data_IF_409531070556
#
_entry.id   IF_409531070556
#
_cell.length_a   1.000
_cell.length_b   1.000
_cell.length_c   1.000
_cell.angle_alpha   90.00
_cell.angle_beta   90.00
_cell.angle_gamma   90.00
#
_symmetry.space_group_name_H-M   'P 1'
#
loop_
_entity.id
_entity.type
_entity.pdbx_description
1 polymer ?
#
# COMPACT_ATOMS: atom_id res chain seq x y z
N UNK A 1 47.42 -17.91 -34.70
CA UNK A 1 45.93 -18.35 -34.92
C UNK A 1 44.90 -17.96 -33.37
N UNK A 2 44.33 -16.98 -33.12
CA UNK A 2 43.20 -17.10 -32.28
C UNK A 2 43.26 -17.34 -30.88
N UNK A 3 43.88 -16.22 -29.75
CA UNK A 3 42.96 -15.88 -28.81
C UNK A 3 42.11 -16.83 -28.27
N UNK A 4 41.76 -16.90 -26.60
CA UNK A 4 42.60 -16.37 -25.69
C UNK A 4 41.68 -17.43 -24.47
N UNK A 5 42.17 -16.64 -23.69
CA UNK A 5 42.07 -17.56 -21.61
C UNK A 5 40.81 -17.18 -21.51
N UNK A 6 40.68 -17.76 -20.42
CA UNK A 6 40.44 -17.97 -18.75
C UNK A 6 39.83 -18.78 -17.71
N UNK A 7 40.63 -18.46 -16.21
CA UNK A 7 41.35 -19.05 -15.70
C UNK A 7 40.49 -19.36 -14.18
N UNK A 8 40.59 -20.30 -13.69
CA UNK A 8 40.15 -20.72 -12.08
C UNK A 8 38.97 -21.07 -12.05
N UNK A 9 38.54 -22.25 -11.31
CA UNK A 9 39.17 -22.79 -9.69
C UNK A 9 38.49 -23.56 -9.52
N UNK A 10 39.05 -25.62 -9.45
CA UNK A 10 38.35 -26.31 -8.26
C UNK A 10 37.41 -26.45 -7.19
N UNK A 11 36.91 -27.28 -7.83
CA UNK A 11 36.76 -28.03 -6.42
C UNK A 11 36.23 -28.02 -5.06
N UNK A 12 35.14 -29.22 -4.74
CA UNK A 12 34.79 -29.50 -2.93
C UNK A 12 34.64 -28.13 -1.91
N UNK A 13 33.45 -28.09 -1.14
CA UNK A 13 33.36 -29.41 -0.32
C UNK A 13 31.57 -29.61 -0.38
N UNK A 14 31.11 -31.19 0.12
CA UNK A 14 30.00 -31.20 0.78
C UNK A 14 29.48 -31.01 1.91
N UNK A 15 28.86 -30.21 2.58
CA UNK A 15 28.32 -30.71 3.99
C UNK A 15 26.48 -30.81 3.33
N UNK A 16 26.09 -32.03 3.55
CA UNK A 16 24.56 -32.48 3.95
C UNK A 16 23.92 -31.51 4.67
N UNK A 17 22.66 -30.97 4.12
CA UNK A 17 21.35 -30.34 5.37
C UNK A 17 20.41 -31.38 5.02
N UNK A 18 20.04 -32.05 6.13
CA UNK A 18 18.75 -32.80 6.56
C UNK A 18 17.91 -31.97 6.51
N UNK A 19 17.05 -32.59 5.37
CA UNK A 19 15.36 -32.19 5.32
C UNK A 19 14.22 -32.28 6.47
N UNK A 20 14.33 -31.84 7.57
CA UNK A 20 13.54 -31.70 8.01
C UNK A 20 12.84 -31.06 7.61
N UNK A 21 11.36 -32.00 7.90
CA UNK A 21 9.82 -30.73 7.02
C UNK A 21 9.62 -30.26 7.86
N UNK A 22 9.48 -28.79 7.83
CA UNK A 22 9.09 -27.48 8.57
C UNK A 22 7.82 -27.65 8.15
N UNK A 23 6.74 -27.90 9.19
CA UNK A 23 4.96 -27.69 9.22
C UNK A 23 4.76 -26.73 10.50
N UNK A 24 5.40 -25.44 10.12
CA UNK A 24 5.04 -24.36 10.27
C UNK A 24 4.56 -23.78 9.27
N UNK A 25 3.08 -23.72 8.72
CA UNK A 25 2.42 -22.80 7.98
C UNK A 25 2.23 -21.65 8.02
N UNK A 26 3.89 -20.86 7.74
CA UNK A 26 3.64 -19.43 7.58
C UNK A 26 3.17 -19.01 6.65
N UNK A 27 2.25 -18.63 6.26
CA UNK A 27 1.64 -17.77 5.39
C UNK A 27 2.47 -16.73 5.37
N UNK A 28 3.66 -16.58 4.55
CA UNK A 28 4.12 -15.11 4.81
C UNK A 28 3.95 -14.33 3.37
N UNK A 29 3.00 -13.14 3.96
CA UNK A 29 2.89 -11.86 3.31
C UNK A 29 2.93 -11.82 1.33
N UNK A 30 2.03 -11.32 0.92
CA UNK A 30 2.27 -10.94 -0.52
C UNK A 30 2.27 -9.25 0.24
N UNK A 31 2.98 -8.97 0.38
CA UNK A 31 3.66 -7.18 0.05
C UNK A 31 3.93 -6.99 -1.26
N UNK A 32 2.57 -6.83 -1.81
CA UNK A 32 2.18 -5.97 -3.02
C UNK A 32 1.87 -4.37 -2.78
N UNK A 33 2.30 -3.49 -2.19
CA UNK A 33 2.07 -2.06 -2.61
C UNK A 33 2.07 -2.14 -4.34
N UNK A 34 1.25 -2.40 -4.78
CA UNK A 34 1.22 -2.07 -6.30
C UNK A 34 1.95 -0.61 -6.45
N UNK A 35 2.57 -0.64 -7.29
CA UNK A 35 2.90 0.83 -7.42
C UNK A 35 2.59 1.89 -7.70
N UNK A 36 1.24 1.74 -7.23
CA UNK A 36 0.14 3.13 -6.96
C UNK A 36 0.61 4.18 -6.32
N UNK A 37 0.88 5.24 -6.70
CA UNK A 37 1.02 6.62 -5.80
C UNK A 37 0.25 6.73 -4.66
N UNK A 38 0.35 7.52 -3.83
CA UNK A 38 -0.19 7.85 -2.58
C UNK A 38 0.35 9.41 -2.03
N UNK A 39 -0.44 9.79 -1.84
CA UNK A 39 -0.15 11.32 -0.77
C UNK A 39 -0.17 10.92 0.25
N UNK A 40 0.83 11.44 1.40
CA UNK A 40 0.41 11.02 2.70
C UNK A 40 0.91 12.38 3.26
N UNK A 41 0.32 12.68 3.80
CA UNK A 41 0.10 13.86 5.16
C UNK A 41 0.60 13.17 6.41
N UNK A 42 1.20 14.07 7.23
CA UNK A 42 1.45 13.81 8.76
C UNK A 42 1.94 15.47 9.24
N UNK A 43 1.12 15.50 9.93
CA UNK A 43 1.60 16.73 11.37
C UNK A 43 2.77 16.75 11.91
N UNK A 44 3.69 17.56 11.73
CA UNK A 44 4.99 17.75 12.00
C UNK A 44 5.08 17.36 14.02
N UNK A 45 4.33 17.01 14.60
CA UNK A 45 4.32 16.40 15.93
C UNK A 45 3.62 15.57 16.20
N UNK A 46 3.50 14.77 15.21
CA UNK A 46 2.84 13.45 14.80
C UNK A 46 3.27 12.74 16.31
N UNK A 47 1.87 12.19 17.24
CA UNK A 47 2.27 11.56 18.13
C UNK A 47 2.60 9.85 17.88
N UNK A 48 3.68 8.78 18.47
CA UNK A 48 3.75 7.63 18.13
C UNK A 48 2.29 7.01 18.22
N UNK A 49 2.17 5.87 17.32
CA UNK A 49 0.83 5.53 17.45
C UNK A 49 -0.23 6.35 17.65
N UNK A 50 -0.07 6.79 16.41
CA UNK A 50 -0.96 8.23 15.62
C UNK A 50 -1.95 6.91 15.30
N UNK A 51 -3.31 7.30 14.93
CA UNK A 51 -4.48 6.92 14.06
C UNK A 51 -3.69 7.12 13.01
N UNK A 52 -4.60 6.48 11.81
CA UNK A 52 -4.35 6.29 10.33
C UNK A 52 -5.70 6.46 9.74
N UNK A 53 -5.88 7.78 8.73
CA UNK A 53 -7.02 7.66 7.94
C UNK A 53 -6.84 7.28 6.58
N UNK A 54 -7.64 6.55 5.67
CA UNK A 54 -7.76 6.23 4.29
C UNK A 54 -8.51 7.11 3.91
N UNK A 55 -8.25 8.40 2.81
CA UNK A 55 -8.86 8.77 2.25
C UNK A 55 -9.25 8.67 0.20
N UNK A 56 -10.42 7.80 0.10
CA UNK A 56 -10.90 7.64 -0.93
C UNK A 56 -11.40 8.15 -2.17
N UNK A 57 -10.89 8.95 -3.27
CA UNK A 57 -11.82 9.55 -4.36
C UNK A 57 -12.67 8.92 -4.55
N UNK A 58 -13.91 10.01 -5.02
CA UNK A 58 -14.57 9.57 -6.03
C UNK A 58 -14.43 8.98 -7.27
N UNK A 59 -15.00 8.62 -8.49
CA UNK A 59 -15.00 7.99 -9.34
C UNK A 59 -15.19 9.64 -10.39
N UNK A 60 -13.76 9.25 -11.71
CA UNK A 60 -12.64 10.48 -12.12
C UNK A 60 -11.79 11.26 -11.37
N UNK A 61 -12.11 11.24 -10.09
CA UNK A 61 -11.06 12.14 -9.61
C UNK A 61 -9.36 11.40 -9.15
N UNK A 62 -9.18 11.73 -8.13
CA UNK A 62 -7.29 11.63 -7.53
C UNK A 62 -7.24 11.62 -6.23
N UNK A 63 -6.25 11.08 -5.59
CA UNK A 63 -6.06 11.53 -3.92
C UNK A 63 -5.56 13.08 -4.48
N UNK A 64 -4.98 13.59 -5.15
CA UNK A 64 -4.08 15.15 -4.91
C UNK A 64 -5.91 16.08 -5.02
N UNK A 65 -6.27 15.76 -5.52
CA UNK A 65 -7.60 16.47 -5.71
C UNK A 65 -8.40 16.07 -4.44
N UNK A 66 -8.80 15.20 -4.06
CA UNK A 66 -9.48 14.86 -2.66
C UNK A 66 -8.75 15.73 -1.37
N UNK A 67 -7.49 15.40 -1.31
CA UNK A 67 -6.63 16.39 -0.86
C UNK A 67 -6.64 17.96 -0.37
N UNK A 68 -7.12 18.52 -1.83
CA UNK A 68 -7.44 19.45 -1.71
C UNK A 68 -8.41 20.25 -1.31
N UNK A 69 -9.61 19.66 -1.28
CA UNK A 69 -10.62 20.09 -1.28
C UNK A 69 -11.28 19.69 -0.22
N UNK A 70 -10.86 18.21 0.92
CA UNK A 70 -11.66 17.85 1.80
C UNK A 70 -11.39 18.27 3.06
N UNK A 71 -10.45 19.54 3.79
CA UNK A 71 -9.98 19.80 4.45
C UNK A 71 -9.26 18.61 5.47
N UNK A 72 -8.68 17.51 5.21
CA UNK A 72 -8.15 16.33 6.11
C UNK A 72 -6.75 16.97 6.86
N UNK A 73 -6.32 17.77 5.70
CA UNK A 73 -4.87 18.01 6.41
C UNK A 73 -4.97 18.89 7.79
N UNK A 74 -6.09 19.79 7.57
CA UNK A 74 -6.46 20.73 8.82
C UNK A 74 -6.96 20.14 9.87
N UNK A 75 -7.72 18.95 9.49
CA UNK A 75 -8.52 18.24 10.35
C UNK A 75 -6.86 17.62 11.43
N UNK A 76 -6.01 16.37 10.33
CA UNK A 76 -4.87 16.25 11.35
C UNK A 76 -4.02 16.68 12.07
N UNK A 77 -3.67 17.70 11.39
CA UNK A 77 -3.30 18.72 12.26
C UNK A 77 -3.93 19.22 14.00
N UNK A 78 -4.98 19.59 14.08
CA UNK A 78 -5.74 19.37 15.13
C UNK A 78 -6.18 18.64 15.60
N UNK A 79 -6.40 17.35 15.47
CA UNK A 79 -6.61 16.03 16.29
C UNK A 79 -5.63 15.20 16.28
N UNK A 80 -4.46 15.13 15.52
CA UNK A 80 -2.88 14.37 15.25
C UNK A 80 -3.21 12.85 15.35
N UNK A 81 -3.77 13.09 13.89
CA UNK A 81 -3.72 12.00 12.88
C UNK A 81 -3.08 11.64 11.87
N UNK A 82 -2.76 11.34 10.74
CA UNK A 82 -1.99 11.07 9.65
C UNK A 82 -3.04 10.80 8.43
N UNK A 83 -2.86 10.76 7.58
CA UNK A 83 -4.21 10.60 6.44
C UNK A 83 -3.08 10.46 4.76
N UNK A 84 -3.58 9.32 4.15
CA UNK A 84 -3.26 8.61 3.05
C UNK A 84 -4.07 9.31 1.92
N UNK A 85 -4.30 10.07 1.08
CA UNK A 85 -4.74 10.52 -0.32
C UNK A 85 -3.91 8.87 -1.50
N UNK A 86 -5.11 7.81 -1.12
CA UNK A 86 -4.35 7.04 -2.84
C UNK A 86 -4.98 7.31 -3.58
N UNK A 87 -4.24 6.75 -4.75
CA UNK A 87 -4.79 6.82 -5.86
C UNK A 87 -5.68 5.61 -6.75
N UNK A 88 -6.69 5.62 -7.44
CA UNK A 88 -7.42 4.29 -7.63
C UNK A 88 -7.32 3.90 -9.18
N UNK A 89 -6.93 2.75 -9.55
CA UNK A 89 -6.97 2.88 -10.70
C UNK A 89 -7.42 3.06 -12.08
N UNK A 90 -7.44 2.86 -13.42
CA UNK A 90 -8.25 3.36 -14.37
C UNK A 90 -8.94 2.06 -14.87
N UNK A 91 -10.33 2.20 -15.31
CA UNK A 91 -10.92 1.92 -15.96
C UNK A 91 -10.94 1.13 -17.35
N UNK A 92 -11.76 0.66 -18.05
CA UNK A 92 -11.68 0.36 -19.30
C UNK A 92 -11.84 1.90 -20.29
N UNK A 93 -12.01 2.82 -19.47
CA UNK A 93 -12.63 4.54 -20.46
C UNK A 93 -11.35 5.14 -19.98
N UNK A 94 -10.39 4.37 -19.45
CA UNK A 94 -9.05 5.22 -18.81
C UNK A 94 -9.46 6.51 -17.40
N UNK A 95 -10.82 6.03 -17.18
CA UNK A 95 -11.26 6.94 -15.78
C UNK A 95 -10.74 6.19 -14.63
N UNK A 96 -10.44 7.18 -13.72
CA UNK A 96 -9.40 6.81 -12.81
C UNK A 96 -11.19 6.47 -11.37
N UNK A 97 -11.25 5.05 -10.61
CA UNK A 97 -12.05 4.53 -9.90
C UNK A 97 -11.44 3.17 -9.09
N UNK A 98 -12.21 2.71 -7.64
CA UNK A 98 -12.31 2.16 -7.24
C UNK A 98 -13.22 0.91 -7.29
N UNK A 99 -12.78 -0.23 -7.47
CA UNK A 99 -13.54 -1.40 -7.73
C UNK A 99 -14.51 -1.89 -6.44
N UNK A 100 -15.64 -0.87 -5.98
CA UNK A 100 -16.33 -0.95 -4.95
C UNK A 100 -17.59 -1.86 -5.33
N UNK A 101 -16.88 -3.10 -5.97
CA UNK A 101 -18.14 -4.41 -6.25
C UNK A 101 -19.54 -3.57 -7.30
N UNK A 102 -19.23 -2.34 -7.78
CA UNK A 102 -20.30 -1.95 -8.72
C UNK A 102 -20.05 -2.00 -10.22
N UNK A 103 -19.87 -3.17 -10.84
CA UNK A 103 -19.03 -3.66 -11.86
C UNK A 103 -18.52 -3.02 -13.27
N UNK A 104 -17.88 -2.28 -12.24
CA UNK A 104 -16.54 -1.58 -13.28
C UNK A 104 -15.40 -2.12 -13.62
N UNK A 105 -14.78 -2.68 -12.66
CA UNK A 105 -13.81 -3.49 -12.73
C UNK A 105 -13.44 -5.19 -12.40
N UNK A 106 -12.24 -5.46 -12.47
CA UNK A 106 -11.75 -6.44 -12.19
C UNK A 106 -10.49 -6.57 -10.94
N UNK A 107 -10.65 -5.07 -10.54
CA UNK A 107 -9.12 -4.39 -9.80
C UNK A 107 -9.42 -5.20 -8.27
N UNK A 108 -8.44 -5.79 -7.62
CA UNK A 108 -8.11 -6.24 -6.01
C UNK A 108 -7.35 -4.66 -5.43
N UNK A 109 -8.81 -3.54 -5.33
CA UNK A 109 -8.54 -2.64 -4.52
C UNK A 109 -8.89 -3.07 -2.98
N UNK A 110 -9.09 -3.74 -2.42
CA UNK A 110 -9.35 -4.32 -0.94
C UNK A 110 -7.85 -5.10 -0.55
N UNK A 111 -7.59 -5.61 -1.40
CA UNK A 111 -5.57 -6.07 -0.95
C UNK A 111 -5.06 -4.62 -1.17
N UNK A 112 -4.82 -4.32 -1.90
CA UNK A 112 -3.93 -3.20 -2.26
C UNK A 112 -4.60 -1.60 -1.05
N UNK A 113 -5.34 -1.49 -0.88
CA UNK A 113 -5.65 -0.89 0.31
C UNK A 113 -5.54 -1.34 1.98
N UNK A 114 -5.72 -2.49 1.95
CA UNK A 114 -5.20 -3.16 3.03
C UNK A 114 -3.45 -3.18 3.68
N UNK A 115 -2.96 -3.50 2.15
CA UNK A 115 -1.86 -3.49 2.11
C UNK A 115 -1.28 -2.27 2.24
N UNK A 116 -1.59 -1.08 1.89
CA UNK A 116 -0.99 0.28 1.83
C UNK A 116 -1.02 0.91 3.58
N UNK A 117 -2.44 0.33 3.89
CA UNK A 117 -2.28 0.76 5.03
C UNK A 117 -1.49 0.28 6.11
N UNK A 118 -0.94 -1.34 6.04
CA UNK A 118 0.16 -1.99 6.94
C UNK A 118 1.19 -1.22 6.58
N UNK A 119 1.96 -1.06 5.49
CA UNK A 119 2.96 -0.49 5.17
C UNK A 119 3.55 0.66 5.64
N UNK A 120 1.89 1.73 5.87
CA UNK A 120 2.26 2.77 5.91
C UNK A 120 2.08 3.40 7.99
N UNK A 121 1.34 1.69 8.19
CA UNK A 121 1.61 1.73 9.92
C UNK A 121 3.13 1.05 10.47
N UNK A 122 3.71 0.66 9.53
CA UNK A 122 5.03 0.17 9.89
C UNK A 122 6.05 0.91 9.48
N UNK A 123 6.02 1.83 8.55
CA UNK A 123 6.99 2.80 8.47
C UNK A 123 6.99 4.07 9.52
N UNK A 124 5.75 4.08 9.52
CA UNK A 124 5.44 5.42 10.43
C UNK A 124 4.85 5.04 12.17
N UNK A 125 4.71 4.07 12.45
CA UNK A 125 4.48 4.00 13.75
C UNK A 125 3.19 4.33 14.16
N UNK A 126 1.83 3.78 13.14
CA UNK A 126 0.79 4.27 13.55
C UNK A 126 0.03 3.18 13.84
N UNK A 127 -1.04 3.55 14.41
CA UNK A 127 -1.40 2.62 15.16
C UNK A 127 -2.68 1.23 14.11
N UNK A 128 -2.50 0.11 13.99
CA UNK A 128 -3.40 -0.75 13.49
C UNK A 128 -4.74 -0.56 14.21
N UNK A 129 -4.79 -0.43 15.61
CA UNK A 129 -6.31 -0.65 15.87
C UNK A 129 -7.31 0.88 15.96
N UNK A 130 -6.38 1.99 15.21
CA UNK A 130 -7.00 2.97 15.29
C UNK A 130 -6.90 3.70 13.21
N UNK A 131 -7.18 2.57 12.75
CA UNK A 131 -7.16 3.06 11.39
C UNK A 131 -8.57 2.88 10.48
N UNK A 132 -8.86 4.39 10.19
CA UNK A 132 -10.44 4.83 9.65
C UNK A 132 -10.05 4.80 7.87
N UNK A 133 -11.57 4.42 7.14
CA UNK A 133 -11.22 4.85 5.76
C UNK A 133 -12.61 5.39 5.80
N UNK A 134 -12.46 6.82 4.97
CA UNK A 134 -13.44 7.44 4.16
C UNK A 134 -13.43 7.65 2.74
N UNK A 135 -14.58 7.60 2.11
CA UNK A 135 -14.43 8.34 0.65
C UNK A 135 -15.81 9.11 -0.02
N UNK A 136 -16.02 9.52 -0.84
CA UNK A 136 -16.62 10.13 -1.73
C UNK A 136 -17.42 9.53 -3.04
N UNK A 137 -18.28 9.05 -2.98
CA UNK A 137 -19.26 8.63 -4.16
C UNK A 137 -18.70 7.19 -4.10
N UNK A 138 -18.17 7.16 -5.35
CA UNK A 138 -17.51 5.53 -5.97
C UNK A 138 -16.52 5.22 -4.70
N UNK A 139 -15.68 6.48 -3.99
CA UNK A 139 -14.45 6.36 -2.69
C UNK A 139 -15.46 5.91 -1.43
N UNK A 140 -16.56 6.70 -1.21
CA UNK A 140 -17.64 6.11 -0.52
C UNK A 140 -18.12 4.62 -0.43
N UNK A 141 -18.41 4.10 -1.48
CA UNK A 141 -18.83 2.80 -2.03
C UNK A 141 -18.09 1.75 -1.47
N UNK A 142 -16.38 2.16 -1.78
CA UNK A 142 -15.49 1.47 -1.62
C UNK A 142 -15.08 1.76 0.08
N UNK A 143 -15.51 2.19 0.92
CA UNK A 143 -15.20 2.19 2.38
C UNK A 143 -15.84 1.48 3.35
#
# INVERSE_FOLDING_TARGET
MFESMDTQMIMRHLVSIFLLSCSACSSAVENVPSERTHILYKPANLPINAPLVLALHGYGSNGRNLQWYSGMNEAADTHGFAVAYPYGTTDRGGTRHWNANLNISSTDDVTYLSGLARDLQDEHQLDPQRTFVFGMSNGGYMS
#
